data_IF_622777329240
#
_entry.id   IF_622777329240
#
_cell.length_a   1.000
_cell.length_b   1.000
_cell.length_c   1.000
_cell.angle_alpha   90.00
_cell.angle_beta   90.00
_cell.angle_gamma   90.00
#
_symmetry.space_group_name_H-M   'P 1'
#
loop_
_entity.id
_entity.type
_entity.pdbx_description
1 polymer ?
#
# COMPACT_ATOMS: atom_id res chain seq x y z
N UNK A 1 5.82 20.12 15.32
CA UNK A 1 6.11 19.39 14.25
C UNK A 1 7.67 19.46 14.41
N UNK A 2 8.23 18.22 14.80
CA UNK A 2 9.36 17.48 14.68
C UNK A 2 10.02 17.35 13.10
N UNK A 3 10.57 18.39 12.46
CA UNK A 3 10.92 18.37 11.16
C UNK A 3 12.01 16.99 10.98
N UNK A 4 12.89 17.10 11.78
CA UNK A 4 14.06 16.35 11.95
C UNK A 4 13.57 14.50 11.81
N UNK A 5 12.24 14.68 12.96
CA UNK A 5 12.07 12.97 12.64
C UNK A 5 11.33 12.60 11.75
N UNK A 6 10.61 13.35 10.73
CA UNK A 6 10.07 13.43 9.33
C UNK A 6 11.09 12.89 8.38
N UNK A 7 11.64 14.32 8.43
CA UNK A 7 13.07 14.12 7.30
C UNK A 7 14.05 12.84 7.51
N UNK A 8 14.25 12.35 9.08
CA UNK A 8 14.85 10.98 8.67
C UNK A 8 13.76 9.70 8.44
N UNK A 9 12.95 9.84 8.74
CA UNK A 9 11.61 8.64 8.20
C UNK A 9 11.17 9.02 6.89
N UNK A 10 11.59 9.87 6.56
CA UNK A 10 11.17 10.18 4.55
C UNK A 10 12.94 9.85 4.29
N UNK A 11 13.83 9.64 4.20
CA UNK A 11 15.08 9.20 3.53
C UNK A 11 14.77 7.64 3.83
N UNK A 12 14.54 7.26 5.01
CA UNK A 12 14.91 5.77 5.37
C UNK A 12 13.88 5.32 4.58
N UNK A 13 12.30 5.34 4.84
CA UNK A 13 11.05 5.14 3.94
C UNK A 13 11.07 4.83 2.52
N UNK A 14 12.05 6.37 2.15
CA UNK A 14 12.07 5.83 0.82
C UNK A 14 12.94 4.79 0.17
N UNK A 15 13.91 4.37 0.51
CA UNK A 15 15.00 3.08 0.64
C UNK A 15 14.26 2.19 0.95
N UNK A 16 13.57 1.84 2.19
CA UNK A 16 12.73 0.65 2.17
C UNK A 16 11.39 0.03 1.31
N UNK A 17 11.05 0.85 0.67
CA UNK A 17 9.81 1.41 -0.39
C UNK A 17 10.53 1.09 -1.72
N UNK A 18 11.65 1.46 -1.98
CA UNK A 18 12.48 0.65 -3.11
C UNK A 18 12.59 -0.78 -3.52
N UNK A 19 12.96 -1.04 -2.05
CA UNK A 19 13.58 -2.52 -2.09
C UNK A 19 12.44 -3.68 -1.88
N UNK A 20 11.21 -2.98 -1.02
CA UNK A 20 9.85 -4.15 -0.57
C UNK A 20 8.89 -3.75 -2.34
N UNK A 21 8.98 -3.11 -2.92
CA UNK A 21 8.52 -2.87 -4.56
C UNK A 21 8.88 -3.79 -5.27
N UNK A 22 10.87 -3.59 -5.42
CA UNK A 22 11.21 -3.80 -6.29
C UNK A 22 11.56 -6.01 -5.73
N UNK A 23 11.06 -6.00 -4.68
CA UNK A 23 11.25 -8.05 -4.25
C UNK A 23 9.49 -8.25 -4.53
N UNK A 24 8.33 -7.51 -4.69
CA UNK A 24 7.13 -7.52 -5.25
C UNK A 24 7.58 -7.87 -6.87
N UNK A 25 8.17 -6.99 -7.15
CA UNK A 25 8.71 -7.47 -8.88
C UNK A 25 9.11 -8.88 -9.14
N UNK A 26 10.06 -8.97 -8.45
CA UNK A 26 10.51 -10.52 -8.48
C UNK A 26 9.20 -11.85 -8.56
N UNK A 27 8.66 -11.36 -7.76
CA UNK A 27 7.22 -12.63 -7.70
C UNK A 27 6.49 -12.67 -8.96
N UNK A 28 6.66 -11.12 -9.94
CA UNK A 28 6.08 -11.44 -10.99
C UNK A 28 7.20 -11.76 -12.18
N UNK A 29 8.31 -12.10 -11.89
CA UNK A 29 9.53 -12.41 -12.49
C UNK A 29 10.61 -11.01 -13.29
N UNK A 30 10.58 -10.12 -12.29
CA UNK A 30 10.86 -9.30 -13.33
C UNK A 30 11.90 -8.76 -12.05
N UNK A 31 13.19 -8.12 -13.01
CA UNK A 31 14.03 -7.68 -12.11
C UNK A 31 14.89 -6.91 -13.23
N UNK A 32 16.06 -6.59 -12.60
CA UNK A 32 16.75 -5.19 -13.53
C UNK A 32 17.14 -5.37 -14.73
N UNK A 33 17.64 -6.90 -14.68
CA UNK A 33 17.98 -7.92 -15.54
C UNK A 33 17.45 -7.89 -16.75
N UNK A 34 16.08 -8.02 -16.56
CA UNK A 34 14.31 -8.40 -17.51
C UNK A 34 13.44 -9.08 -16.70
N UNK A 35 12.57 -9.39 -17.28
CA UNK A 35 11.34 -10.10 -17.34
C UNK A 35 10.96 -11.22 -17.57
N UNK A 36 11.23 -11.95 -18.67
CA UNK A 36 11.32 -13.31 -19.02
C UNK A 36 9.92 -12.63 -20.19
N UNK A 37 9.04 -13.37 -20.50
CA UNK A 37 8.22 -13.31 -21.35
C UNK A 37 7.39 -12.25 -21.34
N UNK A 38 6.86 -11.77 -22.27
CA UNK A 38 5.78 -10.30 -21.86
C UNK A 38 4.39 -11.05 -21.75
N UNK A 39 3.80 -12.10 -22.41
CA UNK A 39 2.83 -12.55 -22.27
C UNK A 39 2.43 -14.05 -21.57
N UNK A 40 3.76 -14.12 -20.70
CA UNK A 40 3.38 -15.23 -19.74
C UNK A 40 2.02 -15.04 -19.38
N UNK A 41 1.87 -16.19 -19.17
CA UNK A 41 0.71 -17.35 -18.77
C UNK A 41 0.38 -17.33 -16.59
N UNK A 42 1.83 -17.64 -16.30
CA UNK A 42 2.63 -18.29 -14.95
C UNK A 42 3.31 -17.16 -14.72
N UNK A 43 4.05 -16.78 -13.37
CA UNK A 43 5.35 -16.65 -12.91
C UNK A 43 5.83 -17.19 -11.85
N UNK A 44 6.75 -18.22 -11.49
CA UNK A 44 7.14 -18.49 -10.84
C UNK A 44 6.56 -20.09 -10.31
N UNK A 45 5.75 -21.00 -11.47
CA UNK A 45 5.18 -22.29 -11.57
C UNK A 45 3.66 -21.19 -10.78
N UNK A 46 3.45 -20.67 -11.06
CA UNK A 46 2.19 -19.77 -10.43
C UNK A 46 1.08 -19.66 -11.65
N UNK A 47 0.33 -19.52 -11.82
CA UNK A 47 -0.76 -18.69 -13.00
C UNK A 47 -0.93 -17.90 -12.09
N UNK A 48 -1.13 -16.76 -13.13
CA UNK A 48 -1.61 -14.96 -13.10
C UNK A 48 -3.17 -15.49 -13.13
N UNK A 49 -4.02 -14.16 -12.35
CA UNK A 49 -5.23 -14.09 -13.02
C UNK A 49 -4.97 -12.83 -13.83
N UNK A 50 -6.21 -12.76 -15.01
CA UNK A 50 -6.45 -11.97 -16.58
C UNK A 50 -5.94 -10.55 -15.17
N UNK A 51 -6.19 -10.08 -14.15
CA UNK A 51 -5.86 -8.40 -13.97
C UNK A 51 -4.69 -8.92 -13.53
N UNK A 52 -3.88 -9.70 -12.98
CA UNK A 52 -2.32 -10.22 -12.89
C UNK A 52 -1.68 -9.86 -14.17
N UNK A 53 -2.06 -10.19 -15.22
CA UNK A 53 -1.08 -10.60 -16.51
C UNK A 53 -1.63 -8.96 -17.37
N UNK A 54 -2.74 -8.40 -16.94
CA UNK A 54 -2.63 -7.07 -17.87
C UNK A 54 -1.88 -5.84 -16.55
N UNK A 55 -1.65 -6.21 -15.61
CA UNK A 55 -1.49 -5.09 -14.80
C UNK A 55 0.29 -5.59 -14.77
N UNK A 56 0.87 -6.78 -15.11
CA UNK A 56 2.06 -6.98 -15.31
C UNK A 56 2.55 -6.66 -16.76
N UNK A 57 1.92 -6.84 -18.22
CA UNK A 57 1.88 -6.00 -19.12
C UNK A 57 1.99 -4.49 -18.95
N UNK A 58 1.67 -3.79 -18.23
CA UNK A 58 1.41 -2.13 -18.17
C UNK A 58 2.72 -2.21 -17.41
N UNK A 59 3.15 -2.52 -16.60
CA UNK A 59 4.33 -2.61 -15.89
C UNK A 59 5.81 -2.73 -16.69
N UNK A 60 5.53 -3.95 -17.49
CA UNK A 60 6.96 -4.35 -18.25
C UNK A 60 6.96 -2.75 -19.48
N UNK A 61 5.81 -2.21 -20.22
CA UNK A 61 6.06 -1.39 -20.95
C UNK A 61 6.19 0.03 -20.22
N UNK A 62 5.67 0.11 -19.19
CA UNK A 62 6.74 1.44 -18.59
C UNK A 62 7.94 1.25 -17.85
N UNK A 63 8.67 -0.28 -17.57
CA UNK A 63 10.25 -0.26 -17.47
C UNK A 63 10.68 -0.42 -19.37
N UNK A 64 10.01 -0.34 -19.80
CA UNK A 64 10.86 -0.35 -21.07
C UNK A 64 10.76 1.01 -21.82
N UNK A 65 9.61 1.45 -21.80
CA UNK A 65 9.86 3.06 -21.80
C UNK A 65 10.48 4.32 -20.92
N UNK A 66 10.72 3.91 -19.49
CA UNK A 66 11.58 4.61 -18.55
C UNK A 66 12.84 4.30 -17.80
N UNK A 67 12.70 2.87 -18.36
CA UNK A 67 13.62 2.00 -17.33
C UNK A 67 13.52 1.60 -15.78
N UNK A 68 13.98 0.38 -15.06
CA UNK A 68 13.64 -0.50 -14.54
C UNK A 68 13.57 0.57 -13.10
N UNK A 69 14.60 1.15 -12.56
CA UNK A 69 14.65 2.16 -11.66
C UNK A 69 13.83 2.71 -11.21
N UNK A 70 13.67 3.55 -12.38
CA UNK A 70 12.80 5.49 -12.24
C UNK A 70 11.36 4.32 -12.30
N UNK A 71 10.70 3.42 -12.82
CA UNK A 71 9.93 2.84 -12.53
C UNK A 71 9.74 2.32 -10.65
N UNK A 72 10.29 1.88 -10.62
CA UNK A 72 10.43 1.03 -8.90
C UNK A 72 10.38 2.15 -8.06
N UNK A 73 11.30 3.45 -8.50
CA UNK A 73 11.70 4.63 -7.91
C UNK A 73 9.84 5.75 -7.64
N UNK A 74 9.47 5.43 -8.61
CA UNK A 74 7.84 6.15 -9.02
C UNK A 74 6.93 5.53 -8.30
N UNK A 75 6.81 3.86 -8.26
CA UNK A 75 5.81 2.96 -7.42
C UNK A 75 6.26 3.43 -5.83
N UNK A 76 7.24 3.33 -5.41
CA UNK A 76 7.53 3.77 -4.17
C UNK A 76 7.43 5.05 -3.33
N UNK A 77 7.76 5.67 -4.31
CA UNK A 77 6.87 7.60 -4.16
C UNK A 77 5.50 7.62 -4.14
N UNK A 78 5.07 6.77 -4.91
CA UNK A 78 3.29 6.48 -4.65
C UNK A 78 2.70 6.18 -3.35
N UNK A 79 3.52 4.88 -2.91
CA UNK A 79 2.99 4.41 -1.82
C UNK A 79 3.37 5.02 -0.63
N UNK A 80 4.87 5.96 -0.77
CA UNK A 80 4.86 6.67 0.09
C UNK A 80 4.09 8.02 0.29
N UNK A 81 3.57 8.45 -0.61
CA UNK A 81 2.80 9.51 -0.72
C UNK A 81 1.18 9.05 0.20
N UNK A 82 0.35 8.19 -0.73
CA UNK A 82 -1.12 7.32 0.03
C UNK A 82 -0.54 7.33 1.15
N UNK A 83 0.32 6.41 1.89
CA UNK A 83 0.47 6.41 3.38
C UNK A 83 0.69 7.22 4.28
N UNK A 84 1.20 8.63 3.99
CA UNK A 84 1.26 9.64 4.75
C UNK A 84 0.17 10.39 4.20
N UNK A 85 -0.35 10.66 3.02
CA UNK A 85 -1.71 10.78 3.16
C UNK A 85 -3.08 10.65 4.00
N UNK A 86 -3.16 8.81 4.13
CA UNK A 86 -3.77 8.19 5.27
C UNK A 86 -3.74 8.26 6.47
N UNK A 87 -1.99 8.23 7.27
CA UNK A 87 -1.92 8.69 8.34
C UNK A 87 -2.50 9.96 8.76
N UNK A 88 -2.29 11.28 7.85
CA UNK A 88 -2.51 12.38 8.64
C UNK A 88 -3.91 12.61 8.47
N UNK A 89 -4.85 11.74 7.35
CA UNK A 89 -6.26 11.82 7.74
C UNK A 89 -6.30 11.02 8.61
N UNK A 90 -5.88 9.70 9.42
CA UNK A 90 -6.42 9.15 10.38
C UNK A 90 -6.35 10.03 11.47
N UNK A 91 -5.25 10.80 11.74
CA UNK A 91 -5.10 11.24 13.24
C UNK A 91 -6.11 12.41 13.30
N UNK A 92 -6.15 13.37 12.24
CA UNK A 92 -7.01 14.24 12.12
C UNK A 92 -8.56 13.16 11.82
N UNK A 93 -8.96 12.54 12.06
CA UNK A 93 -10.17 12.32 12.27
C UNK A 93 -10.63 12.56 10.71
N UNK A 94 -10.41 13.12 9.46
CA UNK A 94 -11.15 12.90 8.01
C UNK A 94 -11.11 12.11 7.35
N UNK A 95 -10.64 10.68 7.72
CA UNK A 95 -11.27 9.19 7.31
C UNK A 95 -13.20 9.13 6.75
N UNK A 96 -13.39 9.15 6.03
CA UNK A 96 -14.96 9.29 5.90
C UNK A 96 -15.75 7.80 6.54
N UNK A 97 -14.85 6.34 6.68
CA UNK A 97 -15.23 5.67 7.64
C UNK A 97 -14.92 5.65 8.49
N UNK A 98 -14.23 6.60 9.31
CA UNK A 98 -13.98 7.16 10.92
C UNK A 98 -13.54 5.72 11.61
N UNK A 99 -12.68 5.41 10.82
CA UNK A 99 -11.86 3.50 11.33
C UNK A 99 -10.39 4.11 11.19
N UNK A 100 -9.44 3.91 11.79
CA UNK A 100 -8.04 4.19 11.84
C UNK A 100 -7.48 3.19 10.79
N UNK A 101 -6.53 3.23 9.81
CA UNK A 101 -6.24 1.79 8.86
C UNK A 101 -4.63 1.65 9.59
N UNK A 102 -3.90 2.20 10.45
CA UNK A 102 -2.83 2.22 10.91
C UNK A 102 -2.64 1.68 12.27
N UNK A 103 -3.82 2.47 13.01
CA UNK A 103 -3.36 2.12 14.59
C UNK A 103 -4.86 2.21 14.86
N UNK A 104 -4.86 1.58 16.46
CA UNK A 104 -6.11 1.63 17.11
C UNK A 104 -6.19 3.32 17.87
N UNK A 105 -7.21 3.39 18.60
CA UNK A 105 -7.68 4.60 18.93
C UNK A 105 -6.36 5.25 20.45
N UNK A 106 -5.71 4.36 20.74
CA UNK A 106 -4.88 4.61 21.43
C UNK A 106 -3.33 4.48 20.93
N UNK A 107 -3.06 4.88 19.34
CA UNK A 107 -2.03 5.18 18.75
C UNK A 107 -1.32 3.66 18.69
N UNK A 108 -1.36 2.68 19.43
CA UNK A 108 -0.85 1.44 19.01
C UNK A 108 -1.14 0.74 17.45
N UNK A 109 0.14 0.55 17.27
CA UNK A 109 -0.15 -0.29 15.96
C UNK A 109 -0.47 -1.20 16.17
N UNK A 110 -2.16 -1.27 15.80
CA UNK A 110 -2.85 -2.40 15.74
C UNK A 110 -3.98 -1.91 14.96
N UNK A 111 -4.33 -1.92 13.44
CA UNK A 111 -5.12 -1.23 12.69
C UNK A 111 -6.50 -1.45 12.70
N UNK A 112 -7.20 -1.11 13.10
CA UNK A 112 -8.63 -0.43 13.52
C UNK A 112 -9.21 -1.13 12.46
N UNK A 113 -9.45 -1.08 10.99
CA UNK A 113 -9.51 -1.56 9.88
C UNK A 113 -9.38 -2.98 10.09
N UNK A 114 -8.50 -3.51 10.40
CA UNK A 114 -8.59 -5.17 10.41
C UNK A 114 -9.69 -5.67 11.55
N UNK A 115 -9.47 -5.19 12.87
CA UNK A 115 -10.35 -5.32 14.11
C UNK A 115 -11.46 -5.61 13.70
N UNK A 116 -12.44 -3.78 13.05
CA UNK A 116 -13.59 -3.96 12.22
C UNK A 116 -14.09 -4.26 10.99
N UNK A 117 -13.09 -4.81 10.52
CA UNK A 117 -13.38 -5.10 8.79
C UNK A 117 -14.82 -5.55 8.52
N UNK A 118 -15.82 -6.75 9.66
CA UNK A 118 -16.88 -6.99 9.21
C UNK A 118 -17.52 -5.81 9.42
N UNK A 119 -17.53 -4.85 9.95
CA UNK A 119 -18.41 -3.46 10.69
C UNK A 119 -18.24 -2.80 8.80
N UNK A 120 -17.41 -2.96 8.54
CA UNK A 120 -16.67 -1.60 8.00
C UNK A 120 -18.02 -1.09 6.77
N UNK A 121 -18.24 0.39 6.10
CA UNK A 121 -18.72 0.95 5.40
C UNK A 121 -17.68 1.63 4.29
N UNK A 122 -16.77 0.85 3.68
CA UNK A 122 -16.42 2.09 2.62
C UNK A 122 -16.74 1.37 1.09
N UNK A 123 -16.77 2.55 -0.41
CA UNK A 123 -16.97 2.16 -1.11
C UNK A 123 -16.61 1.54 -1.92
N UNK A 124 -17.18 0.16 -2.79
CA UNK A 124 -16.26 -0.52 -3.49
C UNK A 124 -16.01 -1.74 -2.41
N UNK A 125 -16.06 -1.92 -1.34
CA UNK A 125 -15.73 -3.00 -0.64
C UNK A 125 -16.94 -3.94 -0.61
N UNK A 126 -15.93 -5.39 -1.28
CA UNK A 126 -16.45 -6.87 -1.15
C UNK A 126 -16.88 -7.12 -0.08
N UNK A 127 -17.85 -7.21 0.38
CA UNK A 127 -18.01 -8.05 1.85
C UNK A 127 -17.79 -9.70 2.01
N UNK A 128 -18.12 -10.03 1.24
CA UNK A 128 -17.79 -11.47 0.83
C UNK A 128 -16.34 -12.02 0.59
N UNK A 129 -15.60 -11.30 0.40
CA UNK A 129 -14.19 -11.18 -0.25
C UNK A 129 -13.57 -10.79 1.56
N UNK A 130 -13.93 -10.03 2.44
CA UNK A 130 -13.55 -9.86 4.06
C UNK A 130 -13.66 -10.28 4.37
N UNK A 131 -15.11 -11.76 4.66
CA UNK A 131 -15.30 -12.30 5.13
C UNK A 131 -14.43 -14.21 4.63
N UNK A 132 -13.91 -14.48 3.23
CA UNK A 132 -12.81 -15.04 3.18
C UNK A 132 -11.60 -15.23 3.78
N UNK A 133 -10.92 -13.38 3.87
CA UNK A 133 -10.28 -12.98 4.27
C UNK A 133 -9.97 -13.34 5.47
N UNK A 134 -10.63 -12.76 6.34
CA UNK A 134 -11.04 -12.88 7.33
C UNK A 134 -11.00 -13.92 8.66
N UNK A 135 -11.70 -15.24 7.46
CA UNK A 135 -11.81 -16.88 8.00
C UNK A 135 -10.07 -16.94 8.42
N UNK A 136 -9.16 -16.79 7.89
CA UNK A 136 -7.90 -17.32 7.84
C UNK A 136 -7.20 -16.58 8.08
N UNK A 137 -6.69 -16.61 9.30
CA UNK A 137 -5.42 -15.92 9.93
C UNK A 137 -3.73 -16.15 9.17
N UNK A 138 -3.71 -16.72 8.62
CA UNK A 138 -3.07 -16.56 7.68
C UNK A 138 -3.03 -15.74 6.25
N UNK A 139 -4.25 -15.31 6.20
CA UNK A 139 -4.57 -14.29 5.08
C UNK A 139 -4.64 -12.69 6.19
N UNK A 140 -4.21 -12.56 7.13
CA UNK A 140 -4.04 -11.17 7.42
C UNK A 140 -3.61 -9.79 6.99
N UNK A 141 -2.23 -10.50 6.22
CA UNK A 141 -1.61 -9.29 5.05
C UNK A 141 -2.31 -9.21 3.91
N UNK A 142 -2.99 -10.22 3.33
CA UNK A 142 -4.09 -9.88 2.47
C UNK A 142 -4.78 -9.03 2.53
N UNK A 143 -5.76 -9.38 3.49
CA UNK A 143 -6.84 -8.71 3.97
C UNK A 143 -6.30 -7.15 4.21
N UNK A 144 -5.51 -7.07 4.83
CA UNK A 144 -5.08 -5.41 4.81
C UNK A 144 -4.68 -5.08 3.59
N UNK A 145 -3.83 -5.64 2.51
CA UNK A 145 -3.72 -5.11 1.65
C UNK A 145 -5.12 -4.29 0.57
N UNK A 146 -6.12 -5.42 0.77
CA UNK A 146 -7.45 -5.52 0.08
C UNK A 146 -7.83 -4.19 1.03
N UNK A 147 -7.97 -3.84 1.98
CA UNK A 147 -8.95 -3.01 2.83
C UNK A 147 -8.08 -1.73 2.71
N UNK A 148 -6.61 -1.59 2.60
CA UNK A 148 -6.09 -0.41 2.20
C UNK A 148 -6.42 0.22 1.06
N UNK A 149 -6.32 -0.94 0.17
CA UNK A 149 -6.26 -0.24 -1.09
C UNK A 149 -8.01 -0.01 -2.07
N UNK A 150 -9.17 -0.45 -0.95
CA UNK A 150 -10.42 -0.19 -1.64
C UNK A 150 -10.34 0.95 -0.56
N UNK A 151 -9.56 1.67 0.16
CA UNK A 151 -9.64 2.79 1.18
C UNK A 151 -9.25 3.60 0.31
N UNK A 152 -7.89 3.10 -0.04
CA UNK A 152 -7.14 4.57 -1.26
C UNK A 152 -8.25 4.71 -2.93
N UNK A 153 -8.51 4.24 -2.99
CA UNK A 153 -9.99 3.74 -4.29
C UNK A 153 -11.23 4.76 -4.06
N UNK A 154 -11.78 4.21 -2.53
CA UNK A 154 -13.13 4.98 -2.18
C UNK A 154 -12.50 6.71 -2.09
N UNK A 155 -11.60 6.73 -1.46
CA UNK A 155 -10.81 8.28 -1.32
C UNK A 155 -10.58 9.27 -2.76
N UNK A 156 -9.98 8.11 -3.79
CA UNK A 156 -10.14 8.77 -5.01
C UNK A 156 -11.21 9.22 -5.51
N UNK A 157 -12.03 9.20 -5.43
CA UNK A 157 -13.66 9.74 -5.55
C UNK A 157 -13.36 11.21 -5.25
N UNK A 158 -13.01 11.80 -3.56
CA UNK A 158 -13.31 12.95 -3.09
C UNK A 158 -11.92 13.67 -3.46
N UNK A 159 -10.94 13.14 -3.47
CA UNK A 159 -9.68 13.65 -3.21
C UNK A 159 -8.73 13.21 -4.63
N UNK A 160 -9.31 13.18 -6.00
CA UNK A 160 -8.44 12.78 -7.13
C UNK A 160 -7.02 13.28 -7.34
N UNK A 161 -7.02 14.21 -6.56
CA UNK A 161 -5.29 14.74 -6.93
C UNK A 161 -4.20 14.20 -5.94
N UNK A 162 -4.69 13.65 -4.93
CA UNK A 162 -4.15 13.07 -3.79
C UNK A 162 -4.15 11.71 -3.95
N UNK A 163 -5.28 10.98 -4.20
CA UNK A 163 -5.50 9.51 -4.39
C UNK A 163 -6.34 9.14 -5.66
N UNK A 164 -5.10 8.48 -6.56
CA UNK A 164 -5.38 8.47 -8.01
C UNK A 164 -6.15 7.06 -7.76
N UNK A 165 -7.26 6.62 -8.55
CA UNK A 165 -7.41 5.29 -8.46
C UNK A 165 -6.33 3.79 -9.17
N UNK A 166 -5.87 3.09 -8.22
CA UNK A 166 -5.11 1.81 -7.86
C UNK A 166 -6.19 0.42 -8.85
N UNK A 167 -5.52 0.66 -10.01
CA UNK A 167 -6.23 -0.97 -10.86
C UNK A 167 -5.02 -0.99 -11.82
N UNK A 168 -3.95 -0.50 -11.31
CA UNK A 168 -2.31 -1.16 -12.61
C UNK A 168 -1.45 -1.78 -11.84
N UNK A 169 -0.78 -1.29 -12.12
CA UNK A 169 0.52 -2.29 -11.84
C UNK A 169 1.05 -1.82 -10.47
N UNK A 170 0.81 -0.80 -9.86
CA UNK A 170 1.02 -0.03 -8.52
C UNK A 170 0.43 -1.12 -7.18
N UNK A 171 -0.74 -1.64 -7.69
CA UNK A 171 -1.44 -2.70 -6.83
C UNK A 171 -0.42 -3.84 -6.82
N UNK A 172 -0.09 -4.32 -7.86
CA UNK A 172 0.95 -5.38 -8.55
C UNK A 172 1.95 -5.31 -7.16
N UNK A 173 2.70 -3.69 -7.03
CA UNK A 173 3.95 -3.76 -6.43
C UNK A 173 3.61 -3.29 -5.31
N UNK A 174 2.58 -3.71 -4.74
CA UNK A 174 2.46 -3.29 -3.35
C UNK A 174 2.94 -4.04 -2.03
N UNK A 175 3.40 -2.98 -1.20
CA UNK A 175 4.45 -3.86 -0.05
C UNK A 175 3.88 -5.03 0.64
N UNK A 176 4.57 -5.96 0.73
CA UNK A 176 4.29 -7.07 1.91
C UNK A 176 4.54 -6.56 3.30
N UNK A 177 4.43 -7.52 3.97
CA UNK A 177 4.48 -7.42 5.37
C UNK A 177 4.34 -6.54 5.89
N UNK A 178 3.24 -5.42 5.97
CA UNK A 178 3.01 -4.07 6.55
C UNK A 178 2.82 -4.20 7.96
N UNK A 179 2.68 -5.35 8.56
CA UNK A 179 1.70 -5.65 9.71
C UNK A 179 3.05 -5.85 10.93
N UNK A 180 4.30 -6.34 10.58
CA UNK A 180 5.21 -6.76 10.84
C UNK A 180 6.05 -5.31 11.32
N UNK A 181 6.46 -6.05 12.54
CA UNK A 181 7.53 -5.32 13.18
C UNK A 181 8.58 -4.51 11.99
N UNK A 182 9.16 -3.20 12.29
CA UNK A 182 10.25 -2.51 11.33
C UNK A 182 9.50 -2.51 9.89
N UNK A 183 8.24 -2.50 9.90
CA UNK A 183 7.74 -2.14 8.36
C UNK A 183 7.53 -0.68 8.30
N UNK A 184 7.08 -0.41 7.03
CA UNK A 184 7.31 1.47 6.87
C UNK A 184 6.27 1.90 7.74
N UNK A 185 5.20 0.85 7.96
CA UNK A 185 3.81 1.74 8.51
C UNK A 185 4.36 1.31 9.80
N UNK A 186 5.23 0.42 10.70
CA UNK A 186 5.25 0.37 12.11
C UNK A 186 6.56 1.45 12.29
N UNK A 187 7.26 1.55 11.37
CA UNK A 187 8.36 3.07 11.41
C UNK A 187 7.62 4.36 11.68
N UNK A 188 6.69 4.42 10.68
CA UNK A 188 5.96 6.00 10.53
C UNK A 188 5.36 5.89 11.77
N UNK A 189 4.83 5.07 12.52
CA UNK A 189 3.58 5.48 13.60
C UNK A 189 5.23 5.70 14.92
N UNK A 190 6.24 4.96 15.00
CA UNK A 190 7.69 4.92 15.63
C UNK A 190 8.02 6.28 16.19
N UNK A 191 8.78 6.24 14.60
CA UNK A 191 9.63 7.52 14.49
C UNK A 191 8.95 9.11 14.26
N UNK A 192 7.93 9.18 14.11
CA UNK A 192 6.87 10.34 13.75
C UNK A 192 5.80 10.44 15.36
N UNK A 193 6.17 11.32 15.84
CA UNK A 193 4.98 11.15 17.03
C UNK A 193 3.31 11.98 16.70
N UNK A 194 2.20 10.95 16.76
CA UNK A 194 1.26 11.15 16.48
C UNK A 194 0.78 13.23 16.59
N UNK A 195 1.16 13.53 17.22
CA UNK A 195 1.04 15.48 17.51
C UNK A 195 1.28 15.71 16.40
N UNK A 196 2.82 15.13 15.79
CA UNK A 196 3.43 15.84 14.44
C UNK A 196 2.58 15.36 13.13
N UNK A 197 1.37 14.86 13.48
CA UNK A 197 0.53 14.56 12.52
C UNK A 197 -0.84 15.55 12.68
N UNK A 198 -0.85 16.31 13.48
CA UNK A 198 -2.21 17.00 13.91
C UNK A 198 -2.05 18.33 12.84
N UNK A 199 -3.23 18.66 12.18
CA UNK A 199 -3.26 20.56 12.28
C UNK A 199 -2.88 21.31 12.91
N UNK A 200 -2.12 22.27 12.60
CA UNK A 200 -2.03 23.20 13.37
C UNK A 200 -3.09 24.33 13.09
N UNK A 201 -3.79 24.46 14.07
CA UNK A 201 -4.77 25.79 14.37
C UNK A 201 -4.28 26.63 14.14
#
# INVERSE_FOLDING_TARGET
MDKNSIKKFAVWARRELITRVSQRAVQYEITEKGYGEYDADSVNGRVMSASEKSQRKALIDQIRAKGYEQVMEEVAYTWFNRFSALRFMEVNGYLPSRTRVFTDDNNNFKPQIITDAIDLTIDGLDMEKVYELKDDARKEEELYKYLLITQCNALSKVLPGMFQKISDYTELLFPDNLLREGSVINQMISMIDEEDWKEQV
#
